data_IF_811762488902
#
_entry.id   IF_811762488902
#
_cell.length_a   1.000
_cell.length_b   1.000
_cell.length_c   1.000
_cell.angle_alpha   90.00
_cell.angle_beta   90.00
_cell.angle_gamma   90.00
#
_symmetry.space_group_name_H-M   'P 1'
#
loop_
_entity.id
_entity.type
_entity.pdbx_description
1 polymer ?
#
# COMPACT_ATOMS: atom_id res chain seq x y z
N UNK A 1 49.81 -39.56 -44.14
CA UNK A 1 49.10 -39.85 -43.12
C UNK A 1 49.38 -38.16 -42.58
N UNK A 2 48.29 -37.43 -41.60
CA UNK A 2 48.14 -36.21 -40.71
C UNK A 2 47.77 -35.37 -41.98
N UNK A 3 46.12 -35.30 -41.83
CA UNK A 3 45.08 -34.64 -41.40
C UNK A 3 44.78 -33.24 -41.47
N UNK A 4 43.99 -32.91 -42.28
CA UNK A 4 43.13 -31.41 -42.33
C UNK A 4 42.78 -30.55 -41.52
N UNK A 5 43.72 -29.37 -41.32
CA UNK A 5 42.89 -28.33 -40.08
C UNK A 5 41.78 -27.19 -40.72
N UNK A 6 41.17 -27.31 -41.49
CA UNK A 6 40.08 -26.49 -42.42
C UNK A 6 39.76 -25.08 -40.77
N UNK A 7 40.32 -23.71 -40.99
CA UNK A 7 40.08 -22.97 -40.23
C UNK A 7 38.38 -22.29 -39.92
N UNK A 8 37.87 -23.08 -39.26
CA UNK A 8 36.20 -22.63 -39.19
C UNK A 8 35.88 -21.51 -38.70
N UNK A 9 35.39 -20.88 -39.40
CA UNK A 9 34.68 -18.93 -39.01
C UNK A 9 34.11 -18.96 -37.46
N UNK A 10 34.36 -18.60 -37.13
CA UNK A 10 33.71 -18.37 -35.74
C UNK A 10 32.16 -17.41 -36.01
N UNK A 11 31.17 -18.19 -36.18
CA UNK A 11 29.78 -17.75 -36.48
C UNK A 11 29.42 -16.98 -34.63
N UNK A 12 28.70 -15.91 -34.22
CA UNK A 12 28.45 -15.61 -33.17
C UNK A 12 26.83 -16.15 -33.44
N UNK A 13 26.20 -17.01 -32.35
CA UNK A 13 25.26 -17.40 -31.99
C UNK A 13 24.45 -16.41 -31.04
N UNK A 14 24.10 -15.35 -31.72
CA UNK A 14 23.20 -14.52 -31.01
C UNK A 14 21.90 -14.92 -30.10
N UNK A 15 21.84 -15.31 -28.87
CA UNK A 15 20.74 -16.07 -28.19
C UNK A 15 19.82 -14.41 -27.73
N UNK A 16 18.96 -14.19 -28.74
CA UNK A 16 17.84 -13.32 -28.03
C UNK A 16 16.37 -13.87 -26.85
N UNK A 17 17.18 -13.58 -25.63
CA UNK A 17 15.92 -14.25 -24.89
C UNK A 17 15.01 -12.85 -25.04
N UNK A 18 13.83 -13.48 -25.53
CA UNK A 18 12.37 -12.29 -24.74
C UNK A 18 11.81 -13.22 -23.94
N UNK A 19 11.97 -12.12 -22.65
CA UNK A 19 11.76 -12.38 -21.57
C UNK A 19 10.04 -11.63 -21.81
N UNK A 20 9.34 -12.15 -22.17
CA UNK A 20 7.98 -12.24 -22.28
C UNK A 20 7.62 -12.13 -20.95
N UNK A 21 7.34 -11.22 -19.85
CA UNK A 21 6.84 -10.31 -18.76
C UNK A 21 5.22 -10.34 -18.82
N UNK A 22 4.99 -11.55 -18.72
CA UNK A 22 3.18 -11.27 -18.57
C UNK A 22 2.96 -11.39 -17.12
N UNK A 23 3.00 -10.02 -17.20
CA UNK A 23 1.99 -10.31 -15.63
C UNK A 23 0.89 -10.69 -15.56
N UNK A 24 0.20 -11.53 -14.58
CA UNK A 24 -0.49 -12.58 -14.36
C UNK A 24 -1.63 -11.39 -14.21
N UNK A 25 -2.73 -11.66 -15.12
CA UNK A 25 -3.86 -10.77 -15.44
C UNK A 25 -4.82 -11.43 -13.80
N UNK A 26 -4.37 -10.83 -12.57
CA UNK A 26 -5.67 -10.91 -11.29
C UNK A 26 -6.96 -10.97 -11.62
N UNK A 27 -8.09 -12.01 -12.60
CA UNK A 27 -8.90 -11.42 -12.44
C UNK A 27 -9.81 -11.95 -10.78
N UNK A 28 -11.02 -11.32 -10.82
CA UNK A 28 -11.98 -11.50 -9.30
C UNK A 28 -11.73 -10.13 -8.45
N UNK A 29 -10.93 -10.71 -7.80
CA UNK A 29 -10.76 -9.48 -6.01
C UNK A 29 -9.12 -9.27 -6.09
N UNK A 30 -8.47 -8.14 -6.30
CA UNK A 30 -7.86 -7.53 -6.70
C UNK A 30 -6.90 -7.23 -5.61
N UNK A 31 -5.72 -6.45 -5.48
CA UNK A 31 -4.73 -5.95 -4.49
C UNK A 31 -5.30 -4.93 -3.32
N UNK A 32 -5.71 -5.53 -2.36
CA UNK A 32 -6.38 -4.56 -0.92
C UNK A 32 -5.50 -3.10 -1.14
N UNK A 33 -6.15 -2.28 -0.86
CA UNK A 33 -5.54 -1.04 -0.77
C UNK A 33 -6.17 -0.29 1.16
N UNK A 34 -4.90 -0.25 1.94
CA UNK A 34 -5.12 0.32 2.96
C UNK A 34 -5.56 1.72 2.83
N UNK A 35 -6.40 2.45 3.40
CA UNK A 35 -7.31 3.91 3.34
C UNK A 35 -6.73 4.77 4.46
N UNK A 36 -7.21 4.24 5.92
CA UNK A 36 -6.65 4.48 7.08
C UNK A 36 -5.59 4.38 7.43
N UNK A 37 -5.10 5.68 8.49
CA UNK A 37 -3.72 5.94 9.02
C UNK A 37 -3.65 5.38 10.59
N UNK A 38 -2.60 5.19 11.17
CA UNK A 38 -2.70 3.89 12.13
C UNK A 38 -3.30 5.21 13.35
N UNK A 39 -4.32 5.08 14.21
CA UNK A 39 -4.95 5.76 14.98
C UNK A 39 -6.22 5.90 14.75
N UNK A 40 -6.81 5.99 13.62
CA UNK A 40 -8.19 5.92 12.95
C UNK A 40 -8.62 4.40 13.23
N UNK A 41 -10.03 4.59 12.75
CA UNK A 41 -10.76 3.42 12.59
C UNK A 41 -9.87 2.08 10.68
N UNK A 42 -9.90 0.98 10.79
CA UNK A 42 -9.49 0.69 10.01
C UNK A 42 -10.37 0.83 8.78
N UNK A 43 -9.68 0.82 7.59
CA UNK A 43 -10.60 0.79 6.52
C UNK A 43 -9.52 0.22 5.03
N UNK A 44 -10.03 -0.43 4.50
CA UNK A 44 -9.30 -0.58 3.22
C UNK A 44 -10.57 -0.92 2.44
N UNK A 45 -9.90 -1.11 1.02
CA UNK A 45 -10.71 -0.87 -0.43
C UNK A 45 -10.07 -2.56 -1.39
N UNK A 46 -10.84 -3.70 -1.81
CA UNK A 46 -9.91 -4.37 -2.59
C UNK A 46 -11.30 -3.88 -3.93
N UNK A 47 -10.33 -3.82 -5.41
CA UNK A 47 -10.89 -3.80 -6.42
C UNK A 47 -11.24 -4.57 -6.79
N UNK A 48 -12.61 -5.23 -7.73
CA UNK A 48 -12.80 -6.28 -8.48
C UNK A 48 -12.85 -6.09 -9.91
N UNK A 49 -11.72 -7.08 -10.36
CA UNK A 49 -10.90 -7.23 -11.54
C UNK A 49 -11.34 -8.39 -12.50
N UNK A 50 -11.78 -7.79 -13.45
CA UNK A 50 -12.02 -8.64 -15.06
C UNK A 50 -13.19 -9.80 -14.25
N UNK A 51 -13.78 -9.32 -13.32
CA UNK A 51 -15.15 -9.45 -13.19
C UNK A 51 -16.57 -8.46 -13.28
N UNK A 52 -17.87 -9.10 -13.77
CA UNK A 52 -18.84 -8.42 -13.84
C UNK A 52 -20.07 -9.47 -13.05
N UNK A 53 -20.02 -8.82 -11.51
CA UNK A 53 -20.80 -9.54 -10.84
C UNK A 53 -22.71 -9.20 -10.81
N UNK A 54 -22.98 -9.83 -11.30
CA UNK A 54 -24.47 -9.52 -11.95
C UNK A 54 -25.30 -10.34 -10.56
N UNK A 55 -26.70 -9.38 -10.41
CA UNK A 55 -27.52 -10.33 -9.30
C UNK A 55 -27.46 -9.88 -7.86
N UNK A 56 -27.68 -10.66 -7.77
CA UNK A 56 -27.41 -10.77 -6.11
C UNK A 56 -26.16 -11.28 -5.76
N UNK A 57 -25.18 -9.94 -5.16
CA UNK A 57 -23.44 -10.57 -4.76
C UNK A 57 -23.29 -10.39 -3.28
N UNK A 58 -22.87 -11.00 -3.11
CA UNK A 58 -22.69 -11.27 -1.38
C UNK A 58 -21.22 -11.05 -1.25
N UNK A 59 -20.84 -10.60 0.12
CA UNK A 59 -19.44 -10.59 0.30
C UNK A 59 -19.43 -11.13 1.59
N UNK A 60 -18.28 -11.62 2.05
CA UNK A 60 -18.12 -11.71 3.38
C UNK A 60 -16.73 -12.83 3.92
N UNK A 61 -16.32 -12.71 4.94
CA UNK A 61 -15.34 -13.30 5.08
C UNK A 61 -15.23 -15.29 4.79
N UNK A 62 -13.88 -15.57 4.24
CA UNK A 62 -14.24 -16.71 3.52
C UNK A 62 -14.08 -17.87 4.85
N UNK A 63 -15.17 -19.07 4.70
CA UNK A 63 -15.54 -20.03 5.55
C UNK A 63 -14.22 -21.12 5.46
N UNK A 64 -13.36 -21.24 6.37
CA UNK A 64 -12.19 -22.34 6.18
C UNK A 64 -12.43 -23.14 6.01
N UNK A 65 -13.80 -24.18 6.58
CA UNK A 65 -14.22 -25.37 6.34
C UNK A 65 -14.48 -25.59 5.01
N UNK A 66 -14.82 -24.61 3.73
CA UNK A 66 -15.23 -25.26 2.78
C UNK A 66 -13.40 -24.75 1.75
N UNK A 67 -12.96 -24.28 2.73
CA UNK A 67 -11.63 -23.85 2.00
C UNK A 67 -10.43 -24.16 2.91
N UNK A 68 -10.02 -25.37 3.21
CA UNK A 68 -9.13 -26.16 4.10
C UNK A 68 -7.59 -26.06 3.40
N UNK A 69 -7.19 -25.75 2.37
CA UNK A 69 -5.46 -24.84 1.69
C UNK A 69 -5.41 -23.64 2.68
N UNK A 70 -6.35 -23.00 2.84
CA UNK A 70 -6.24 -20.92 3.66
C UNK A 70 -5.72 -21.47 4.45
N UNK A 71 -4.75 -20.16 4.52
CA UNK A 71 -4.05 -19.73 5.57
C UNK A 71 -4.23 -19.52 6.90
N UNK A 72 -3.99 -20.15 8.28
CA UNK A 72 -4.51 -19.73 9.21
C UNK A 72 -4.64 -18.19 9.23
N UNK A 73 -5.84 -17.70 9.76
CA UNK A 73 -6.33 -15.79 10.11
C UNK A 73 -6.03 -15.89 11.14
N UNK A 74 -5.43 -14.59 11.32
CA UNK A 74 -6.00 -13.63 12.95
C UNK A 74 -6.48 -13.54 13.45
N UNK A 75 -6.73 -13.70 14.70
CA UNK A 75 -8.30 -13.86 15.74
C UNK A 75 -8.52 -12.30 15.38
N UNK A 76 -8.13 -11.12 14.98
CA UNK A 76 -8.79 -9.92 14.48
C UNK A 76 -9.63 -10.28 13.48
N UNK A 77 -9.21 -10.76 12.55
CA UNK A 77 -9.86 -10.98 11.17
C UNK A 77 -12.04 -11.04 11.55
N UNK A 78 -11.77 -11.74 12.24
CA UNK A 78 -13.60 -12.00 12.75
C UNK A 78 -14.29 -10.23 12.78
N UNK A 79 -13.57 -9.86 13.52
CA UNK A 79 -13.85 -8.07 13.84
C UNK A 79 -13.91 -7.43 12.38
N UNK A 80 -13.69 -7.83 11.52
CA UNK A 80 -13.40 -7.09 9.79
C UNK A 80 -15.17 -7.10 9.23
N UNK A 81 -15.46 -6.18 8.73
CA UNK A 81 -16.29 -5.85 8.02
C UNK A 81 -16.47 -6.02 6.91
N UNK A 82 -17.79 -6.37 5.67
CA UNK A 82 -17.37 -6.01 4.58
C UNK A 82 -18.44 -5.77 3.92
N UNK A 83 -18.37 -4.98 2.83
CA UNK A 83 -19.25 -4.23 2.05
C UNK A 83 -19.12 -4.25 0.68
N UNK A 84 -19.99 -3.70 -0.52
CA UNK A 84 -20.15 -3.79 -1.56
C UNK A 84 -20.44 -2.13 -2.01
N UNK A 85 -19.18 -2.02 -2.98
CA UNK A 85 -19.56 -0.66 -3.46
C UNK A 85 -19.64 -0.84 -4.97
N UNK A 86 -20.96 -0.49 -5.28
CA UNK A 86 -21.17 -0.28 -6.80
C UNK A 86 -20.98 1.97 -7.28
N UNK A 87 -20.24 1.24 -8.56
CA UNK A 87 -20.20 2.53 -9.18
C UNK A 87 -21.87 3.29 -9.81
N UNK A 88 -22.30 4.28 -10.41
CA UNK A 88 -22.92 4.83 -11.13
C UNK A 88 -24.14 4.05 -11.70
N UNK A 89 -23.39 3.23 -12.36
CA UNK A 89 -24.02 1.77 -13.08
C UNK A 89 -24.13 0.87 -12.18
N UNK A 90 -24.52 0.91 -11.24
CA UNK A 90 -25.20 -0.20 -10.85
C UNK A 90 -24.32 -1.41 -10.57
N UNK A 91 -22.78 -1.03 -11.16
CA UNK A 91 -22.48 -2.43 -10.85
C UNK A 91 -20.87 -2.24 -9.61
N UNK A 92 -20.80 -3.64 -8.81
CA UNK A 92 -19.90 -3.86 -8.30
C UNK A 92 -18.74 -3.32 -8.37
N UNK A 93 -17.48 -2.48 -8.29
CA UNK A 93 -16.63 -2.59 -8.36
C UNK A 93 -15.31 -2.59 -7.06
N UNK A 94 -15.69 -2.03 -6.14
CA UNK A 94 -15.14 -2.45 -5.02
C UNK A 94 -15.17 -3.30 -4.01
N UNK A 95 -14.97 -3.95 -3.02
CA UNK A 95 -14.75 -4.46 -1.93
C UNK A 95 -14.61 -3.66 -0.80
N UNK A 96 -15.52 -2.97 0.12
CA UNK A 96 -14.79 -2.44 1.35
C UNK A 96 -14.88 -3.03 2.47
N UNK A 97 -13.38 -2.91 3.53
CA UNK A 97 -13.14 -3.34 4.79
C UNK A 97 -13.02 -2.91 5.38
N UNK A 98 -13.72 -2.63 6.59
CA UNK A 98 -13.60 -1.79 7.72
C UNK A 98 -13.32 -2.79 9.04
N UNK A 99 -12.70 -1.66 9.95
CA UNK A 99 -12.91 -3.20 11.37
C UNK A 99 -12.81 -1.60 12.66
N UNK A 100 -11.75 -2.24 13.79
CA UNK A 100 -11.57 -1.35 14.69
C UNK A 100 -10.27 -0.50 14.64
N UNK A 101 -10.38 0.48 15.53
CA UNK A 101 -8.95 1.26 15.25
C UNK A 101 -8.07 0.66 15.62
N UNK A 102 -7.94 0.29 16.27
CA UNK A 102 -6.78 -1.16 16.99
C UNK A 102 -7.19 -2.04 17.19
N UNK A 103 -6.38 -3.25 16.60
CA UNK A 103 -6.03 -4.10 16.37
C UNK A 103 -5.12 -5.30 17.14
N UNK A 104 -5.00 -5.84 18.30
CA UNK A 104 -4.22 -7.15 19.28
C UNK A 104 -2.63 -7.37 17.92
N UNK A 105 -3.02 -7.33 17.15
CA UNK A 105 -1.78 -7.64 15.90
C UNK A 105 -1.68 -6.72 14.94
N UNK A 106 -0.27 -6.67 14.77
CA UNK A 106 -0.74 -5.64 13.49
C UNK A 106 -0.88 -5.92 11.91
N UNK A 107 -0.38 -6.96 11.72
CA UNK A 107 -0.66 -8.23 10.34
C UNK A 107 -1.72 -9.24 10.73
N UNK A 108 -2.49 -8.81 9.37
CA UNK A 108 -4.31 -9.10 9.26
C UNK A 108 -3.97 -10.17 8.08
N UNK A 109 -3.83 -11.32 8.91
CA UNK A 109 -4.52 -12.43 7.56
C UNK A 109 -5.63 -12.43 7.87
N UNK A 110 -6.35 -12.77 6.29
CA UNK A 110 -7.93 -13.39 6.15
C UNK A 110 -7.89 -13.55 4.68
N UNK A 111 -9.29 -14.31 4.39
CA UNK A 111 -9.33 -14.44 2.59
C UNK A 111 -10.93 -13.87 3.03
N UNK A 112 -11.35 -13.73 1.98
CA UNK A 112 -12.43 -12.50 1.66
C UNK A 112 -13.02 -13.79 0.25
N UNK A 113 -14.07 -13.76 0.62
CA UNK A 113 -15.32 -14.77 -0.73
C UNK A 113 -16.37 -13.37 -1.21
N UNK A 114 -16.11 -13.34 -2.46
CA UNK A 114 -17.35 -12.83 -3.36
C UNK A 114 -18.42 -13.73 -4.06
N UNK A 115 -19.07 -13.92 -3.96
CA UNK A 115 -20.37 -15.04 -4.61
C UNK A 115 -21.36 -14.35 -4.97
N UNK A 116 -22.01 -14.58 -6.29
CA UNK A 116 -23.02 -13.98 -6.62
C UNK A 116 -23.81 -15.13 -7.59
N UNK A 117 -24.83 -15.60 -8.28
CA UNK A 117 -25.51 -16.52 -9.33
C UNK A 117 -24.93 -17.03 -10.41
N UNK A 118 -23.78 -16.84 -10.87
CA UNK A 118 -22.58 -17.56 -11.64
C UNK A 118 -21.79 -17.48 -11.34
N UNK A 119 -21.29 -17.20 -10.10
CA UNK A 119 -20.12 -17.99 -10.03
C UNK A 119 -19.75 -17.37 -8.28
N UNK A 120 -18.02 -17.93 -7.78
CA UNK A 120 -17.87 -16.97 -6.84
C UNK A 120 -15.92 -16.88 -6.92
N UNK A 121 -15.69 -16.02 -6.08
CA UNK A 121 -14.44 -16.22 -6.14
C UNK A 121 -13.83 -15.99 -4.87
N UNK A 122 -12.55 -16.54 -4.27
CA UNK A 122 -12.19 -16.09 -3.21
C UNK A 122 -10.62 -15.80 -3.01
N UNK A 123 -10.44 -14.87 -2.67
CA UNK A 123 -8.63 -14.35 -2.37
C UNK A 123 -8.17 -14.04 -0.70
N UNK A 124 -7.10 -14.00 -0.53
CA UNK A 124 -6.34 -14.81 0.55
C UNK A 124 -5.51 -13.23 0.51
N UNK A 125 -5.72 -12.58 2.19
CA UNK A 125 -5.27 -11.52 1.95
C UNK A 125 -4.10 -11.03 3.23
N UNK A 126 -2.88 -10.96 3.28
CA UNK A 126 -2.10 -10.53 4.09
C UNK A 126 -1.75 -8.66 3.96
N UNK A 127 -2.14 -8.24 4.92
CA UNK A 127 -2.04 -6.73 5.56
C UNK A 127 -1.70 -6.42 6.35
N UNK A 128 -0.54 -5.47 6.48
CA UNK A 128 0.22 -5.06 7.90
C UNK A 128 -0.81 -3.38 8.08
N UNK A 129 -1.63 -3.03 8.97
CA UNK A 129 -2.43 -1.94 8.52
C UNK A 129 -2.06 -0.91 8.97
N UNK A 130 -0.66 -1.00 9.97
CA UNK A 130 0.67 0.30 10.85
C UNK A 130 1.51 0.70 9.03
N UNK A 131 1.80 -0.39 8.72
CA UNK A 131 2.82 -0.14 7.49
C UNK A 131 2.29 -0.03 6.41
N UNK A 132 1.22 -0.62 5.89
CA UNK A 132 0.52 -0.06 4.81
C UNK A 132 -0.53 0.76 4.94
N UNK A 133 -1.24 1.67 5.62
CA UNK A 133 -2.04 2.47 5.58
C UNK A 133 -0.97 3.72 5.08
N UNK A 134 -1.74 4.92 4.94
CA UNK A 134 -0.97 6.17 4.85
C UNK A 134 -0.07 6.93 6.18
N UNK A 135 1.37 7.16 5.59
CA UNK A 135 2.26 7.28 7.11
C UNK A 135 1.53 8.99 6.92
N UNK A 136 1.26 9.43 7.97
CA UNK A 136 1.28 10.56 8.48
C UNK A 136 2.39 10.79 8.67
N UNK A 137 3.14 12.14 8.12
CA UNK A 137 4.45 12.88 8.73
C UNK A 137 4.09 13.69 9.78
N UNK A 138 4.70 13.37 10.84
CA UNK A 138 4.23 14.35 12.12
C UNK A 138 5.17 15.31 12.06
N UNK A 139 4.30 16.73 11.63
CA UNK A 139 5.15 17.85 11.88
C UNK A 139 5.95 17.88 13.16
N UNK A 140 7.38 17.86 12.72
CA UNK A 140 8.31 18.11 13.77
C UNK A 140 7.70 19.52 14.46
N UNK A 141 7.91 19.36 16.18
CA UNK A 141 8.04 20.50 16.52
C UNK A 141 8.90 21.61 16.12
N UNK A 142 8.48 22.70 15.75
CA UNK A 142 9.29 23.90 15.34
C UNK A 142 10.86 24.14 16.03
N UNK A 143 11.29 23.84 15.57
CA UNK A 143 12.51 23.77 15.58
C UNK A 143 12.59 25.39 15.45
N UNK A 144 12.45 25.94 16.17
CA UNK A 144 12.84 27.46 16.39
C UNK A 144 14.25 27.58 16.43
N UNK A 145 14.83 28.10 14.63
CA UNK A 145 15.80 28.94 14.58
C UNK A 145 15.69 30.90 14.77
N UNK A 146 15.48 30.87 16.06
CA UNK A 146 15.34 31.77 16.88
C UNK A 146 16.31 32.39 17.74
N UNK A 147 17.58 31.50 17.06
CA UNK A 147 19.21 32.32 17.41
C UNK A 147 20.13 33.09 16.98
N UNK A 148 19.95 33.75 15.67
CA UNK A 148 20.36 34.08 14.51
C UNK A 148 20.40 35.87 14.67
N UNK A 149 19.76 36.64 15.53
CA UNK A 149 19.66 37.59 15.16
C UNK A 149 19.78 38.91 15.61
N UNK A 150 20.53 38.33 17.31
CA UNK A 150 21.08 39.51 18.08
C UNK A 150 22.71 39.54 18.36
N UNK A 151 22.92 39.79 17.63
CA UNK A 151 24.03 41.33 17.17
C UNK A 151 24.44 42.01 15.91
N UNK A 152 23.44 42.39 15.87
CA UNK A 152 24.01 44.12 15.44
C UNK A 152 23.28 45.17 16.01
N UNK A 153 24.14 45.61 17.28
CA UNK A 153 24.13 46.93 17.66
C UNK A 153 24.57 47.89 17.14
N UNK A 154 22.93 48.93 16.96
CA UNK A 154 23.32 49.53 16.48
C UNK A 154 24.05 50.90 17.46
N UNK A 155 25.45 51.03 16.79
CA UNK A 155 26.72 52.12 17.14
C UNK A 155 25.87 53.85 16.86
N UNK A 156 25.13 54.36 17.72
CA UNK A 156 24.77 55.52 17.63
C UNK A 156 24.92 55.92 19.12
N UNK A 157 25.32 55.75 19.87
CA UNK A 157 25.45 56.99 21.20
C UNK A 157 26.44 57.87 20.83
N UNK A 158 26.03 59.11 20.32
CA UNK A 158 26.62 60.46 20.34
C UNK A 158 26.79 60.64 22.46
N UNK A 159 28.15 59.94 22.63
CA UNK A 159 28.24 60.98 24.16
C UNK A 159 29.35 61.40 24.07
N UNK A 160 29.08 62.79 24.43
CA UNK A 160 30.22 64.03 25.08
C UNK A 160 31.28 64.02 25.24
N UNK A 161 32.51 64.59 24.20
CA UNK A 161 33.43 65.00 24.68
C UNK A 161 33.20 66.29 24.99
N UNK A 162 33.65 67.19 26.47
CA UNK A 162 35.39 67.18 27.13
C UNK A 162 35.76 68.37 26.31
N UNK A 163 34.42 69.74 26.70
CA UNK A 163 35.37 71.24 27.05
C UNK A 163 35.44 71.90 28.31
N UNK A 164 35.81 71.77 29.12
CA UNK A 164 36.16 72.40 30.25
C UNK A 164 38.10 72.46 30.25
N UNK A 165 38.72 73.26 29.55
CA UNK A 165 40.49 73.67 30.00
C UNK A 165 40.91 75.32 29.65
N UNK A 166 40.71 75.58 30.42
CA UNK A 166 41.31 77.07 31.03
C UNK A 166 40.20 78.17 31.11
#
# INVERSE_FOLDING_TARGET
MELTMSKHKLVPLAVIMMALGATPALAGLGPIKVLSSAGEAFEAEIPVLDENPQGAVVVRLADRNHYSLIAPYTISAERLHFSLLRRADGVVSKVRVSGPSDFPEPLLNFAVEMSWPAGRVVREFEVDYLRDGPHHKKKSPIHDDNGKKLCRWNRSIDWITSAWES
#
